data_IF_225109628330
#
_entry.id   IF_225109628330
#
_cell.length_a   1.000
_cell.length_b   1.000
_cell.length_c   1.000
_cell.angle_alpha   90.00
_cell.angle_beta   90.00
_cell.angle_gamma   90.00
#
_symmetry.space_group_name_H-M   'P 1'
#
loop_
_entity.id
_entity.type
_entity.pdbx_description
1 polymer ?
#
# COMPACT_ATOMS: atom_id res chain seq x y z
N UNK A 1 -89.41 -3.89 47.84
CA UNK A 1 -88.64 -4.91 47.54
C UNK A 1 -88.49 -4.68 46.39
N UNK A 2 -87.14 -4.67 45.51
CA UNK A 2 -87.04 -4.22 44.31
C UNK A 2 -85.03 -4.05 43.60
N UNK A 3 -84.59 -5.34 43.27
CA UNK A 3 -83.21 -5.28 43.28
C UNK A 3 -82.24 -4.40 42.45
N UNK A 4 -80.73 -4.14 42.86
CA UNK A 4 -79.96 -3.58 41.93
C UNK A 4 -79.02 -4.24 41.02
N UNK A 5 -79.43 -4.71 39.93
CA UNK A 5 -78.97 -5.84 38.75
C UNK A 5 -78.39 -4.20 37.28
N UNK A 6 -77.32 -4.16 37.53
CA UNK A 6 -76.71 -3.81 36.31
C UNK A 6 -75.54 -3.05 35.78
N UNK A 7 -74.31 -2.85 37.58
CA UNK A 7 -73.35 -2.48 37.35
C UNK A 7 -71.69 -3.75 37.50
N UNK A 8 -72.36 -4.40 37.59
CA UNK A 8 -71.74 -6.04 37.29
C UNK A 8 -71.26 -7.19 36.23
N UNK A 9 -72.08 -6.35 35.31
CA UNK A 9 -71.48 -7.28 34.16
C UNK A 9 -71.14 -6.88 33.45
N UNK A 10 -70.79 -5.40 33.06
CA UNK A 10 -69.81 -4.72 32.06
C UNK A 10 -68.63 -4.32 32.63
N UNK A 11 -68.15 -4.63 33.71
CA UNK A 11 -66.34 -5.18 34.25
C UNK A 11 -65.87 -6.11 34.03
N UNK A 12 -66.53 -7.02 34.28
CA UNK A 12 -66.27 -8.30 33.43
C UNK A 12 -65.70 -8.36 32.51
N UNK A 13 -66.90 -8.29 31.40
CA UNK A 13 -66.43 -8.67 30.37
C UNK A 13 -64.99 -7.19 29.90
N UNK A 14 -64.67 -6.26 30.53
CA UNK A 14 -63.72 -5.54 29.91
C UNK A 14 -62.11 -5.73 30.68
N UNK A 15 -62.17 -6.94 31.92
CA UNK A 15 -61.50 -7.29 32.48
C UNK A 15 -60.86 -8.52 31.46
N UNK A 16 -62.07 -9.87 31.17
CA UNK A 16 -61.55 -10.44 30.49
C UNK A 16 -60.76 -9.99 28.77
N UNK A 17 -61.52 -9.49 28.47
CA UNK A 17 -60.96 -8.71 27.07
C UNK A 17 -59.28 -8.09 27.51
N UNK A 18 -58.74 -7.60 28.37
CA UNK A 18 -57.55 -6.88 28.65
C UNK A 18 -56.48 -8.06 29.35
N UNK A 19 -57.22 -8.89 30.35
CA UNK A 19 -56.60 -10.33 30.40
C UNK A 19 -56.00 -11.04 29.06
N UNK A 20 -57.19 -10.88 28.06
CA UNK A 20 -56.83 -11.77 26.73
C UNK A 20 -55.77 -11.26 25.78
N UNK A 21 -55.82 -9.79 26.25
CA UNK A 21 -54.80 -8.90 25.40
C UNK A 21 -52.97 -9.15 25.72
N UNK A 22 -53.33 -9.26 27.34
CA UNK A 22 -51.83 -9.43 27.78
C UNK A 22 -51.30 -11.09 27.81
N UNK A 23 -52.26 -12.01 27.60
CA UNK A 23 -51.96 -13.08 27.76
C UNK A 23 -51.22 -13.49 25.61
N UNK A 24 -52.01 -12.62 25.08
CA UNK A 24 -51.19 -12.31 23.36
C UNK A 24 -50.22 -11.47 23.49
N UNK A 25 -49.73 -10.99 24.26
CA UNK A 25 -48.49 -9.84 24.17
C UNK A 25 -47.31 -10.97 24.89
N UNK A 26 -47.82 -11.77 25.58
CA UNK A 26 -46.56 -12.72 26.43
C UNK A 26 -46.73 -14.05 25.86
N UNK A 27 -46.86 -13.79 24.43
CA UNK A 27 -46.49 -14.88 23.29
C UNK A 27 -45.03 -14.42 23.08
N UNK A 28 -43.57 -15.47 23.28
CA UNK A 28 -43.09 -14.28 22.77
C UNK A 28 -42.65 -15.01 21.57
N UNK A 29 -42.45 -14.18 20.63
CA UNK A 29 -41.79 -14.21 19.42
C UNK A 29 -40.74 -14.79 19.08
N UNK A 30 -40.14 -15.44 19.18
CA UNK A 30 -39.24 -16.97 19.20
C UNK A 30 -39.45 -17.14 17.30
N UNK A 31 -38.98 -15.69 17.02
CA UNK A 31 -38.36 -15.92 15.56
C UNK A 31 -37.49 -16.62 15.94
N UNK A 32 -37.21 -17.52 15.55
CA UNK A 32 -35.84 -18.15 15.18
C UNK A 32 -35.57 -18.09 13.98
N UNK A 33 -34.24 -16.67 14.17
CA UNK A 33 -33.89 -16.44 13.04
C UNK A 33 -32.57 -17.37 12.65
N UNK A 34 -33.44 -18.35 11.73
CA UNK A 34 -32.61 -19.25 11.46
C UNK A 34 -31.37 -18.97 10.36
N UNK A 35 -30.25 -19.03 11.79
CA UNK A 35 -29.02 -18.58 10.66
C UNK A 35 -28.80 -18.98 9.45
N UNK A 36 -28.60 -18.49 8.35
CA UNK A 36 -28.02 -18.56 7.26
C UNK A 36 -26.56 -19.42 7.00
N UNK A 37 -26.37 -20.22 6.55
CA UNK A 37 -25.18 -21.42 6.66
C UNK A 37 -24.78 -19.81 6.08
N UNK A 38 -23.04 -20.04 6.58
CA UNK A 38 -21.92 -19.72 6.19
C UNK A 38 -22.12 -20.05 5.00
N UNK A 39 -21.74 -18.66 3.37
CA UNK A 39 -21.39 -18.80 2.24
C UNK A 39 -20.37 -20.13 2.11
N UNK A 40 -20.32 -20.84 1.45
CA UNK A 40 -19.00 -22.14 0.83
C UNK A 40 -19.06 -21.59 -0.39
N UNK A 41 -18.35 -22.37 -1.10
CA UNK A 41 -17.42 -22.76 -1.90
C UNK A 41 -17.33 -21.35 -2.93
N UNK A 42 -17.93 -21.47 -4.30
CA UNK A 42 -17.63 -20.22 -5.07
C UNK A 42 -18.66 -18.71 -4.46
N UNK A 43 -19.98 -19.31 -3.53
CA UNK A 43 -20.84 -18.49 -3.09
C UNK A 43 -19.88 -17.44 -1.92
N UNK A 44 -19.01 -17.81 -1.36
CA UNK A 44 -18.11 -17.75 -0.48
C UNK A 44 -17.27 -16.35 -0.45
N UNK A 45 -16.77 -16.35 -2.54
CA UNK A 45 -16.20 -15.41 -3.52
C UNK A 45 -16.85 -14.07 -3.86
N UNK A 46 -16.45 -13.18 -3.26
CA UNK A 46 -16.99 -11.86 -3.68
C UNK A 46 -17.30 -11.49 -4.99
N UNK A 47 -15.93 -11.38 -5.79
CA UNK A 47 -16.08 -11.32 -6.92
C UNK A 47 -14.87 -12.24 -7.82
N UNK A 48 -15.19 -12.88 -9.20
CA UNK A 48 -13.84 -14.28 -9.52
C UNK A 48 -14.61 -14.01 -11.04
N UNK A 49 -13.28 -14.28 -11.67
CA UNK A 49 -13.62 -14.46 -13.12
C UNK A 49 -12.64 -15.87 -12.98
N UNK A 50 -12.94 -17.02 -14.34
CA UNK A 50 -12.82 -18.58 -14.84
C UNK A 50 -12.17 -17.73 -16.05
N UNK A 51 -11.33 -17.80 -17.10
CA UNK A 51 -11.66 -17.76 -18.31
C UNK A 51 -10.10 -18.73 -18.82
N UNK A 52 -10.28 -19.08 -19.80
CA UNK A 52 -9.30 -19.02 -20.93
C UNK A 52 -8.56 -18.09 -21.26
N UNK A 53 -6.80 -18.02 -21.57
CA UNK A 53 -6.23 -16.41 -21.90
C UNK A 53 -6.51 -16.59 -22.66
N UNK A 54 -6.30 -14.76 -23.08
CA UNK A 54 -6.68 -14.64 -24.79
C UNK A 54 -8.44 -14.40 -25.17
N UNK A 55 -9.11 -15.69 -24.71
CA UNK A 55 -10.54 -15.66 -24.93
C UNK A 55 -11.50 -14.60 -24.70
N UNK A 56 -11.92 -14.23 -25.70
CA UNK A 56 -13.04 -13.15 -25.38
C UNK A 56 -14.02 -13.44 -24.70
N UNK A 57 -14.26 -14.88 -24.25
CA UNK A 57 -15.17 -14.96 -23.28
C UNK A 57 -14.79 -15.68 -21.98
N UNK A 58 -16.15 -15.41 -20.69
CA UNK A 58 -15.51 -15.83 -19.53
C UNK A 58 -16.41 -17.11 -19.30
N UNK A 59 -15.99 -18.00 -18.90
CA UNK A 59 -16.41 -19.53 -18.28
C UNK A 59 -17.18 -19.53 -17.03
N UNK A 60 -17.03 -18.54 -16.20
CA UNK A 60 -17.53 -18.18 -15.22
C UNK A 60 -16.93 -16.99 -14.53
N UNK A 61 -18.36 -16.30 -14.26
CA UNK A 61 -17.87 -14.97 -13.58
C UNK A 61 -18.64 -14.32 -12.38
N UNK A 62 -18.33 -13.90 -11.06
CA UNK A 62 -19.15 -13.48 -10.53
C UNK A 62 -18.92 -11.77 -10.11
N UNK A 63 -19.63 -11.31 -10.15
CA UNK A 63 -19.53 -9.85 -9.68
C UNK A 63 -18.24 -8.94 -10.63
N UNK A 64 -17.68 -9.25 -11.55
CA UNK A 64 -16.53 -9.08 -12.51
C UNK A 64 -16.14 -7.77 -12.34
N UNK A 65 -16.99 -6.96 -12.54
CA UNK A 65 -17.01 -5.01 -12.58
C UNK A 65 -17.16 -4.41 -11.05
N UNK A 66 -17.40 -5.38 -10.10
CA UNK A 66 -17.56 -4.40 -8.47
C UNK A 66 -16.41 -3.93 -8.23
N UNK A 67 -15.96 -3.04 -7.53
CA UNK A 67 -15.07 -2.20 -7.45
C UNK A 67 -14.99 -3.08 -6.04
N UNK A 68 -13.31 -3.38 -5.53
CA UNK A 68 -12.52 -4.04 -4.46
C UNK A 68 -11.27 -3.46 -4.42
N UNK A 69 -10.62 -3.70 -3.39
CA UNK A 69 -9.28 -3.38 -2.75
C UNK A 69 -8.95 -4.62 -3.41
N UNK A 70 -7.58 -4.41 -3.55
CA UNK A 70 -7.02 -5.64 -4.71
C UNK A 70 -5.93 -6.12 -3.59
N UNK A 71 -5.67 -6.11 -2.56
CA UNK A 71 -4.26 -5.99 -1.91
C UNK A 71 -2.80 -6.04 -2.49
N UNK A 72 -2.24 -7.55 -2.40
CA UNK A 72 -0.81 -7.71 -3.31
C UNK A 72 -1.23 -7.53 -4.69
N UNK A 73 -2.14 -7.85 -4.91
CA UNK A 73 -2.10 -7.72 -6.09
C UNK A 73 -2.06 -6.95 -7.29
N UNK A 74 -1.73 -5.85 -6.63
CA UNK A 74 -1.48 -4.79 -7.01
C UNK A 74 -0.12 -4.40 -7.71
N UNK A 75 1.03 -5.30 -7.05
CA UNK A 75 2.21 -5.36 -7.07
C UNK A 75 2.75 -6.00 -9.00
N UNK A 76 1.48 -6.87 -9.17
CA UNK A 76 1.64 -6.98 -11.04
C UNK A 76 1.49 -6.09 -11.43
N UNK A 77 1.30 -4.43 -11.53
CA UNK A 77 1.11 -3.25 -12.23
C UNK A 77 2.48 -2.80 -11.72
N UNK A 78 3.20 -2.48 -10.41
CA UNK A 78 4.54 -2.62 -10.35
C UNK A 78 5.37 -3.06 -10.90
N UNK A 79 5.43 -4.43 -11.38
CA UNK A 79 6.67 -5.57 -11.39
C UNK A 79 6.50 -5.21 -12.76
N UNK A 80 4.77 -5.46 -13.56
CA UNK A 80 4.70 -4.56 -14.97
C UNK A 80 6.02 -3.76 -15.56
N UNK A 81 5.84 -2.49 -14.85
CA UNK A 81 6.52 -0.76 -15.17
C UNK A 81 7.86 -1.53 -14.90
N UNK A 82 7.84 -1.99 -14.05
CA UNK A 82 9.92 -2.54 -14.22
C UNK A 82 10.15 -3.37 -15.48
N UNK A 83 9.63 -4.62 -16.09
CA UNK A 83 9.79 -5.29 -17.11
C UNK A 83 9.66 -4.04 -18.27
N UNK A 84 8.61 -3.34 -18.48
CA UNK A 84 8.74 -2.09 -19.32
C UNK A 84 9.60 -1.22 -20.00
N UNK A 85 10.11 -0.84 -18.17
CA UNK A 85 11.43 -0.03 -18.41
C UNK A 85 12.40 -0.40 -19.19
N UNK A 86 12.76 -1.74 -19.61
CA UNK A 86 13.61 -1.90 -20.04
C UNK A 86 15.10 -2.03 -18.95
N UNK A 87 15.15 -1.43 -17.66
CA UNK A 87 15.69 -1.83 -17.18
C UNK A 87 16.16 -1.94 -15.95
N UNK A 88 15.51 -3.79 -15.92
CA UNK A 88 15.74 -4.71 -14.66
C UNK A 88 17.53 -5.05 -13.94
N UNK A 89 18.37 -4.40 -14.94
CA UNK A 89 19.47 -4.68 -14.40
C UNK A 89 20.25 -3.65 -14.00
N UNK A 90 19.43 -2.88 -13.68
CA UNK A 90 19.64 -1.27 -13.16
C UNK A 90 20.37 -2.00 -11.51
N UNK A 91 21.43 -0.80 -11.04
CA UNK A 91 21.53 -0.85 -9.38
C UNK A 91 20.25 -0.07 -9.22
N UNK A 92 20.00 -0.30 -7.87
CA UNK A 92 18.57 -0.07 -6.33
C UNK A 92 19.30 0.16 -5.80
N UNK A 93 19.41 1.59 -5.36
CA UNK A 93 19.85 1.57 -4.02
C UNK A 93 18.61 1.97 -3.12
N UNK A 94 18.62 1.02 -1.84
CA UNK A 94 17.24 0.45 -1.22
C UNK A 94 16.87 2.07 -0.43
N UNK A 95 15.89 3.12 -0.91
CA UNK A 95 15.98 4.59 0.02
C UNK A 95 15.36 3.50 1.39
N UNK A 96 15.03 4.52 2.30
CA UNK A 96 15.23 5.18 3.73
C UNK A 96 13.50 4.49 3.65
N UNK A 97 13.03 5.76 2.86
CA UNK A 97 11.51 5.47 2.87
C UNK A 97 10.33 4.29 2.36
N UNK A 98 11.45 3.21 1.35
CA UNK A 98 11.33 2.17 1.53
C UNK A 98 11.15 1.14 2.59
N UNK A 99 11.72 1.17 3.32
CA UNK A 99 12.11 0.53 4.39
C UNK A 99 10.84 0.65 5.58
N UNK A 100 10.40 1.38 5.31
CA UNK A 100 9.26 2.36 6.41
C UNK A 100 7.64 1.66 6.25
N UNK A 101 7.51 1.00 5.57
CA UNK A 101 6.36 0.46 4.94
C UNK A 101 5.71 -0.82 5.89
N UNK A 102 4.47 -1.13 5.40
CA UNK A 102 3.77 -2.49 6.50
C UNK A 102 4.38 -3.55 5.87
N UNK A 103 4.46 -4.73 6.79
CA UNK A 103 4.29 -6.01 6.12
C UNK A 103 3.18 -6.37 4.90
N UNK A 104 3.73 -7.34 3.93
CA UNK A 104 5.27 -8.59 4.28
C UNK A 104 6.20 -7.56 3.78
N UNK A 105 7.20 -7.60 3.88
CA UNK A 105 8.57 -7.12 3.75
C UNK A 105 9.75 -8.07 4.08
N UNK A 106 11.12 -8.11 3.01
CA UNK A 106 12.18 -8.87 2.81
C UNK A 106 12.93 -8.36 3.94
N UNK A 107 13.14 -7.41 4.62
CA UNK A 107 13.35 -6.69 5.50
C UNK A 107 14.63 -6.16 4.96
N UNK A 108 15.12 -5.30 3.91
CA UNK A 108 15.93 -4.45 3.30
C UNK A 108 16.57 -3.65 4.32
N UNK A 109 17.81 -3.09 4.17
CA UNK A 109 18.27 -1.88 4.89
C UNK A 109 18.61 -0.49 3.73
N UNK A 110 18.41 0.59 4.57
CA UNK A 110 18.57 1.49 3.98
C UNK A 110 20.38 1.63 3.42
N UNK A 111 20.09 2.28 1.99
CA UNK A 111 21.66 2.03 1.41
C UNK A 111 22.27 0.63 0.62
N UNK A 112 21.41 -0.73 1.13
CA UNK A 112 21.96 -1.62 0.61
C UNK A 112 21.47 -1.68 -0.78
N UNK A 113 22.22 -2.65 -2.43
CA UNK A 113 22.47 -2.06 -3.27
C UNK A 113 21.71 -4.02 -4.05
N UNK A 114 20.49 -3.82 -4.84
CA UNK A 114 20.37 -4.76 -6.04
C UNK A 114 20.05 -4.63 -7.20
N UNK A 115 20.16 -5.34 -8.00
CA UNK A 115 20.00 -5.26 -9.28
C UNK A 115 18.03 -5.28 -8.93
N UNK A 116 17.34 -4.08 -10.09
CA UNK A 116 16.09 -3.98 -10.30
C UNK A 116 15.22 -5.43 -10.53
N UNK A 117 15.85 -6.58 -11.14
CA UNK A 117 15.50 -7.33 -11.43
C UNK A 117 15.10 -8.58 -10.09
N UNK A 118 15.86 -8.16 -8.71
CA UNK A 118 16.04 -8.95 -7.46
C UNK A 118 14.79 -8.46 -6.94
N UNK A 119 14.54 -7.20 -6.98
CA UNK A 119 13.42 -6.38 -6.24
C UNK A 119 12.11 -7.16 -7.17
N UNK A 120 12.30 -7.46 -8.23
CA UNK A 120 10.72 -7.13 -8.88
C UNK A 120 10.33 -9.15 -8.01
N UNK A 121 11.48 -10.02 -8.35
CA UNK A 121 11.41 -11.14 -8.10
C UNK A 121 11.09 -11.21 -6.46
N UNK A 122 11.73 -10.10 -5.42
CA UNK A 122 10.82 -9.70 -4.13
C UNK A 122 9.21 -9.90 -4.23
N UNK A 123 9.22 -9.24 -4.70
CA UNK A 123 7.92 -8.43 -4.94
C UNK A 123 6.93 -9.59 -5.09
N UNK A 124 7.20 -9.95 -6.11
CA UNK A 124 6.41 -11.31 -6.89
C UNK A 124 6.34 -12.82 -5.70
N UNK A 125 7.85 -12.88 -5.46
CA UNK A 125 7.39 -14.43 -4.47
C UNK A 125 7.17 -13.95 -3.21
N UNK A 126 7.61 -13.11 -2.73
CA UNK A 126 7.58 -13.25 -1.31
C UNK A 126 6.48 -12.01 -0.72
N UNK A 127 6.50 -11.47 -1.66
CA UNK A 127 5.12 -10.23 -1.96
C UNK A 127 5.23 -8.89 -0.91
N UNK A 128 7.33 -8.46 -1.06
CA UNK A 128 7.85 -7.77 -0.17
C UNK A 128 7.25 -6.04 -0.42
N UNK A 129 6.70 -5.40 0.44
CA UNK A 129 6.09 -4.15 0.26
C UNK A 129 7.64 -3.32 -0.32
N UNK A 130 8.85 -3.44 0.76
CA UNK A 130 9.88 -2.76 0.74
C UNK A 130 10.51 -2.66 -0.93
N UNK A 131 10.40 -3.73 -1.39
CA UNK A 131 11.02 -4.35 -2.72
C UNK A 131 9.69 -3.19 -3.73
N UNK A 132 8.59 -3.23 -3.63
CA UNK A 132 7.70 -2.64 -4.34
C UNK A 132 7.60 -1.28 -3.97
N UNK A 133 8.21 -0.68 -3.26
CA UNK A 133 8.44 0.99 -3.14
C UNK A 133 10.09 1.65 -3.57
N UNK A 134 10.93 0.26 -3.44
CA UNK A 134 12.48 0.69 -3.74
C UNK A 134 12.25 0.98 -5.43
N UNK A 135 11.18 -0.23 -6.07
CA UNK A 135 10.73 -0.15 -7.28
C UNK A 135 10.25 0.78 -7.70
N UNK A 136 9.34 1.87 -7.12
CA UNK A 136 8.44 2.75 -7.60
C UNK A 136 9.41 3.56 -7.62
N UNK A 137 10.13 4.16 -5.89
CA UNK A 137 10.95 5.66 -6.11
C UNK A 137 12.16 5.21 -6.82
N UNK A 138 12.82 4.08 -7.53
CA UNK A 138 13.89 4.09 -8.98
C UNK A 138 13.28 4.59 -10.17
N UNK A 139 12.35 4.03 -10.35
CA UNK A 139 11.55 4.06 -11.38
C UNK A 139 10.91 5.67 -12.08
N UNK A 140 10.27 5.92 -10.46
CA UNK A 140 8.87 7.40 -11.40
C UNK A 140 10.17 8.25 -10.30
N UNK A 141 11.29 8.39 -10.07
CA UNK A 141 11.80 9.08 -9.07
C UNK A 141 11.57 9.75 -7.37
N UNK A 142 10.26 9.39 -7.41
CA UNK A 142 9.35 9.56 -6.56
C UNK A 142 8.39 8.55 -5.92
N UNK A 143 7.45 8.75 -4.99
CA UNK A 143 6.44 7.77 -5.03
C UNK A 143 5.31 8.27 -5.86
N UNK A 144 5.10 9.23 -5.44
CA UNK A 144 4.00 10.38 -6.43
C UNK A 144 3.69 10.17 -8.01
N UNK A 145 5.03 9.93 -8.67
CA UNK A 145 5.51 10.18 -9.47
C UNK A 145 4.95 8.59 -10.39
N UNK A 146 5.44 7.57 -9.31
CA UNK A 146 5.07 6.13 -10.02
C UNK A 146 3.84 5.88 -10.08
N UNK A 147 2.83 6.17 -8.94
CA UNK A 147 1.65 6.25 -8.34
C UNK A 147 0.82 6.82 -10.13
N UNK A 148 1.10 7.93 -10.24
CA UNK A 148 0.61 8.51 -11.78
C UNK A 148 0.89 7.34 -12.86
N UNK A 149 2.12 7.26 -12.97
CA UNK A 149 3.15 6.16 -13.98
C UNK A 149 1.61 4.56 -13.76
N UNK A 150 1.42 4.22 -12.55
CA UNK A 150 0.49 2.96 -12.61
C UNK A 150 -0.51 3.75 -12.53
N UNK A 151 -1.17 4.66 -12.60
CA UNK A 151 -2.49 4.94 -13.02
C UNK A 151 -2.96 5.45 -14.86
N UNK A 152 -1.46 5.94 -15.36
CA UNK A 152 -1.82 6.21 -16.38
C UNK A 152 -1.65 5.04 -17.26
N UNK A 153 -0.75 3.80 -16.85
CA UNK A 153 -0.40 2.80 -17.31
C UNK A 153 -1.82 1.91 -17.27
N UNK A 154 -2.83 1.89 -16.28
CA UNK A 154 -3.97 1.34 -16.16
C UNK A 154 -5.11 2.07 -17.23
N UNK A 155 -5.18 3.24 -16.99
CA UNK A 155 -6.02 4.04 -18.54
C UNK A 155 -5.66 3.47 -19.48
N UNK A 156 -4.02 3.64 -20.03
CA UNK A 156 -3.72 3.05 -21.50
C UNK A 156 -4.05 1.44 -21.69
N UNK A 157 -4.68 0.24 -20.38
CA UNK A 157 -5.00 -1.16 -21.00
C UNK A 157 -6.32 -0.88 -20.73
N UNK A 158 -7.02 0.19 -20.05
CA UNK A 158 -8.67 0.18 -20.66
C UNK A 158 -8.99 -0.45 -19.23
N UNK A 159 -7.72 -0.27 -18.03
CA UNK A 159 -8.63 -0.58 -16.78
C UNK A 159 -9.23 0.55 -16.33
N UNK A 160 -10.23 0.77 -16.61
CA UNK A 160 -11.32 2.42 -16.23
C UNK A 160 -11.91 2.49 -14.76
N UNK A 161 -11.96 1.03 -14.12
CA UNK A 161 -12.44 0.60 -12.93
C UNK A 161 -11.11 0.81 -11.50
N UNK A 162 -10.22 0.99 -12.21
CA UNK A 162 -8.92 0.89 -11.29
C UNK A 162 -8.37 2.51 -10.54
N UNK A 163 -7.88 1.74 -9.47
CA UNK A 163 -6.80 3.33 -9.30
C UNK A 163 -6.48 2.53 -8.22
N UNK A 164 -4.71 2.81 -8.37
CA UNK A 164 -3.70 2.66 -7.42
C UNK A 164 -3.56 4.02 -6.79
N UNK A 165 -3.32 3.80 -5.60
CA UNK A 165 -2.46 4.60 -4.32
C UNK A 165 -1.16 4.36 -4.08
N UNK A 166 -0.43 3.26 -4.23
CA UNK A 166 0.90 2.89 -3.66
C UNK A 166 1.30 1.58 -4.47
N UNK A 167 2.02 1.26 -4.49
CA UNK A 167 2.92 0.18 -5.60
C UNK A 167 2.79 -1.40 -5.00
N UNK A 168 2.27 -1.31 -3.52
CA UNK A 168 2.41 -2.52 -2.88
C UNK A 168 0.69 -2.85 -2.37
N UNK A 169 0.13 -2.46 -2.82
CA UNK A 169 -1.76 -2.50 -2.00
C UNK A 169 -1.98 -2.60 -0.85
N UNK A 170 -1.53 -2.35 0.21
CA UNK A 170 -2.32 -1.57 1.38
C UNK A 170 -3.17 -0.56 1.24
N UNK A 171 -4.34 -0.70 2.29
CA UNK A 171 -5.26 0.30 1.93
C UNK A 171 -5.41 0.80 3.42
N UNK A 172 -4.44 1.78 3.83
CA UNK A 172 -5.08 2.39 5.30
C UNK A 172 -4.47 3.50 5.04
N UNK A 173 -5.32 4.81 6.14
CA UNK A 173 -4.22 5.93 6.14
C UNK A 173 -3.78 6.87 5.13
N UNK A 174 -2.51 7.10 4.70
CA UNK A 174 -2.86 7.84 3.24
C UNK A 174 -2.80 7.60 1.96
N UNK A 175 -2.59 5.64 2.12
CA UNK A 175 -2.54 4.72 1.01
C UNK A 175 -3.67 4.67 1.29
N UNK A 176 -4.77 4.86 1.57
CA UNK A 176 -6.09 4.92 1.57
C UNK A 176 -6.91 4.73 0.29
N UNK A 177 -8.15 3.86 -0.48
CA UNK A 177 -8.78 4.17 -2.11
C UNK A 177 -8.06 3.24 -2.92
N UNK A 178 -7.09 2.20 -2.61
CA UNK A 178 -6.80 1.65 -3.58
C UNK A 178 -8.05 0.32 -3.96
N UNK A 179 -8.15 0.30 -5.52
CA UNK A 179 -9.42 -0.73 -5.75
C UNK A 179 -9.22 -1.02 -6.96
N UNK A 180 -9.95 -1.78 -7.97
CA UNK A 180 -10.13 -2.37 -9.09
C UNK A 180 -11.24 -3.54 -9.49
N UNK A 181 -11.01 -4.10 -10.61
CA UNK A 181 -12.22 -4.84 -10.33
C UNK A 181 -11.51 -6.32 -11.00
N UNK A 182 -11.95 -7.35 -10.79
CA UNK A 182 -11.73 -8.14 -11.61
C UNK A 182 -11.48 -8.45 -12.96
N UNK A 183 -12.10 -8.02 -13.25
CA UNK A 183 -12.15 -7.66 -15.30
C UNK A 183 -11.16 -6.59 -15.59
N UNK A 184 -10.68 -5.89 -14.78
CA UNK A 184 -9.84 -4.90 -15.08
C UNK A 184 -8.42 -6.17 -14.29
N UNK A 185 -8.11 -6.60 -13.69
CA UNK A 185 -7.53 -7.66 -13.27
C UNK A 185 -7.17 -9.11 -14.48
N UNK A 186 -8.27 -9.14 -14.75
CA UNK A 186 -7.54 -10.26 -16.07
C UNK A 186 -6.97 -8.94 -17.01
N UNK A 187 -7.31 -7.93 -17.38
CA UNK A 187 -6.70 -7.07 -18.69
C UNK A 187 -5.23 -7.06 -18.19
N UNK A 188 -4.95 -6.54 -16.74
CA UNK A 188 -3.68 -6.21 -16.26
C UNK A 188 -2.86 -7.77 -16.59
N UNK A 189 -3.57 -9.12 -15.97
CA UNK A 189 -2.71 -9.76 -15.88
C UNK A 189 -2.37 -10.50 -17.51
N UNK A 190 -3.13 -10.44 -18.64
CA UNK A 190 -3.08 -10.94 -19.93
C UNK A 190 -1.98 -10.23 -20.32
N UNK A 191 -2.02 -8.95 -20.01
CA UNK A 191 -0.55 -7.73 -20.27
C UNK A 191 0.91 -8.39 -19.83
N UNK A 192 0.76 -8.64 -18.61
CA UNK A 192 1.70 -9.08 -17.99
C UNK A 192 2.06 -10.13 -18.23
N UNK A 193 1.69 -11.23 -18.37
CA UNK A 193 1.91 -12.92 -19.13
C UNK A 193 2.53 -12.94 -20.51
N UNK A 194 2.30 -11.95 -20.87
CA UNK A 194 3.23 -11.62 -22.51
C UNK A 194 4.52 -11.63 -22.52
N UNK A 195 5.03 -11.06 -21.42
CA UNK A 195 6.64 -11.23 -20.90
C UNK A 195 7.20 -12.27 -20.49
N UNK A 196 8.10 -13.00 -21.13
CA UNK A 196 8.46 -13.80 -20.73
C UNK A 196 9.07 -14.15 -19.28
N UNK A 197 10.28 -13.08 -18.92
CA UNK A 197 10.09 -13.03 -17.30
C UNK A 197 9.52 -12.90 -16.38
N UNK A 198 8.16 -12.19 -16.91
CA UNK A 198 7.25 -12.19 -15.53
C UNK A 198 6.37 -13.23 -15.15
N UNK A 199 6.48 -14.38 -16.47
CA UNK A 199 6.22 -15.71 -16.36
C UNK A 199 7.24 -16.86 -15.33
N UNK A 200 8.88 -16.18 -15.99
CA UNK A 200 9.59 -17.05 -15.42
C UNK A 200 10.18 -16.53 -13.91
N UNK A 201 9.12 -15.50 -13.39
CA UNK A 201 9.21 -14.70 -12.14
C UNK A 201 8.21 -15.63 -11.08
N UNK A 202 6.95 -15.62 -11.95
CA UNK A 202 5.51 -15.70 -11.56
C UNK A 202 5.31 -17.37 -10.66
N UNK A 203 6.12 -17.98 -11.43
CA UNK A 203 6.41 -19.42 -11.27
C UNK A 203 7.48 -20.41 -9.99
N UNK A 204 8.07 -19.22 -9.56
CA UNK A 204 8.87 -19.25 -8.30
C UNK A 204 8.46 -19.62 -6.85
N UNK A 205 9.19 -20.96 -6.85
CA UNK A 205 8.35 -20.72 -4.90
C UNK A 205 9.41 -20.62 -4.12
N UNK A 206 10.56 -20.16 -4.79
CA UNK A 206 11.44 -19.60 -3.93
C UNK A 206 12.58 -18.95 -4.72
N UNK A 207 13.18 -17.35 -4.02
CA UNK A 207 13.87 -16.82 -4.66
C UNK A 207 15.30 -16.68 -3.88
N UNK A 208 16.54 -16.85 -4.04
CA UNK A 208 17.86 -16.21 -3.74
C UNK A 208 18.27 -15.25 -4.57
N UNK A 209 18.89 -14.39 -4.08
CA UNK A 209 19.86 -12.90 -4.78
C UNK A 209 20.45 -12.49 -3.69
N UNK A 210 21.54 -12.01 -4.21
CA UNK A 210 22.77 -11.29 -3.10
C UNK A 210 22.56 -9.73 -2.86
N UNK A 211 22.99 -8.88 -2.11
CA UNK A 211 22.62 -7.59 -1.93
C UNK A 211 24.23 -7.65 -2.63
N UNK A 212 24.22 -6.66 -3.70
CA UNK A 212 25.72 -5.83 -4.60
C UNK A 212 27.20 -6.10 -3.63
N UNK A 213 27.00 -4.91 -2.53
CA UNK A 213 27.57 -4.68 -1.87
C UNK A 213 28.64 -5.66 -0.85
N UNK A 214 27.82 -5.79 -0.06
CA UNK A 214 28.72 -7.06 0.96
C UNK A 214 27.90 -8.73 0.95
N UNK A 215 27.47 -9.08 -0.03
CA UNK A 215 27.49 -10.11 -0.59
C UNK A 215 26.04 -10.91 0.04
N UNK A 216 25.80 -10.54 1.17
CA UNK A 216 24.06 -10.77 1.58
C UNK A 216 23.60 -11.63 1.28
N UNK A 217 23.40 -13.13 1.44
CA UNK A 217 21.66 -13.89 0.72
C UNK A 217 20.54 -12.92 1.15
N UNK A 218 19.94 -12.58 0.08
CA UNK A 218 18.27 -13.22 0.55
C UNK A 218 17.70 -14.26 0.19
N UNK A 219 16.96 -15.36 0.76
CA UNK A 219 15.83 -15.94 0.76
C UNK A 219 14.37 -15.93 1.30
N UNK A 220 14.01 -15.81 0.14
CA UNK A 220 12.37 -15.58 0.02
C UNK A 220 11.50 -17.14 -0.70
N UNK A 221 10.45 -16.70 -0.26
CA UNK A 221 9.68 -17.81 -0.19
C UNK A 221 8.56 -17.49 -0.51
N UNK A 222 7.45 -18.45 -1.60
CA UNK A 222 6.31 -17.63 -1.98
C UNK A 222 5.32 -18.21 -0.77
N UNK A 223 3.82 -17.53 -0.97
CA UNK A 223 2.91 -17.66 -0.31
C UNK A 223 2.01 -18.63 -0.94
N UNK A 224 2.33 -18.72 -2.47
CA UNK A 224 1.13 -19.09 -3.75
C UNK A 224 1.12 -20.72 -3.10
N UNK A 225 0.24 -21.21 -2.49
CA UNK A 225 0.30 -22.63 -2.13
C UNK A 225 -0.06 -23.63 -3.49
N UNK A 226 -0.82 -22.85 -3.99
CA UNK A 226 -0.75 -23.78 -6.03
C UNK A 226 0.27 -24.25 -6.52
N UNK A 227 1.53 -23.77 -6.58
CA UNK A 227 2.47 -24.27 -6.95
C UNK A 227 2.94 -25.63 -6.46
N UNK A 228 2.61 -25.67 -5.40
CA UNK A 228 2.55 -27.20 -4.85
C UNK A 228 1.85 -27.96 -4.25
N UNK A 229 0.66 -27.20 -4.46
CA UNK A 229 -0.71 -28.49 -4.14
C UNK A 229 -1.14 -28.37 -6.04
N UNK A 230 -0.96 -28.01 -6.88
CA UNK A 230 -1.55 -27.83 -7.84
C UNK A 230 -0.77 -27.85 -9.10
N UNK A 231 -0.66 -29.41 -9.92
CA UNK A 231 0.14 -29.87 -10.77
C UNK A 231 0.49 -28.93 -11.94
N UNK A 232 -0.71 -28.19 -12.97
CA UNK A 232 -0.54 -27.31 -13.52
C UNK A 232 -0.54 -26.07 -13.31
N UNK A 233 0.11 -25.57 -12.44
CA UNK A 233 -0.06 -24.14 -11.53
C UNK A 233 1.39 -24.08 -12.08
N UNK A 234 1.11 -22.46 -12.87
CA UNK A 234 2.27 -21.79 -13.20
C UNK A 234 2.18 -20.45 -12.34
N UNK A 235 1.79 -19.94 -11.50
CA UNK A 235 1.82 -19.42 -10.43
C UNK A 235 0.88 -18.01 -10.36
N UNK A 236 1.64 -17.09 -10.61
CA UNK A 236 1.21 -15.35 -10.39
C UNK A 236 1.19 -14.99 -9.32
N UNK A 237 -0.23 -14.12 -8.36
CA UNK A 237 -0.17 -13.55 -7.30
C UNK A 237 -1.19 -13.67 -6.36
N UNK A 238 -0.69 -14.03 -4.85
CA UNK A 238 -1.36 -13.33 -3.72
C UNK A 238 -1.74 -12.24 -3.63
N UNK A 239 -2.79 -11.72 -2.64
CA UNK A 239 -2.58 -10.70 -1.87
C UNK A 239 -3.88 -11.10 -0.83
N UNK A 240 -3.87 -10.52 0.43
CA UNK A 240 -4.19 -10.48 1.32
C UNK A 240 -4.26 -8.87 2.42
N UNK A 241 -5.16 -8.16 2.47
CA UNK A 241 -5.29 -7.51 3.74
C UNK A 241 -6.89 -7.54 4.36
N UNK A 242 -6.35 -6.79 5.83
CA UNK A 242 -7.88 -7.06 7.02
C UNK A 242 -8.83 -6.20 5.82
N UNK A 243 -9.26 -5.47 5.17
CA UNK A 243 -9.82 -4.49 4.45
C UNK A 243 -10.68 -5.31 2.89
N UNK A 244 -9.17 -6.50 2.60
CA UNK A 244 -9.53 -6.87 1.29
C UNK A 244 -10.13 -7.74 1.24
N UNK A 245 -9.72 -8.61 2.31
CA UNK A 245 -10.03 -10.00 2.56
C UNK A 245 -8.88 -10.92 2.01
N UNK A 246 -8.55 -12.61 1.42
CA UNK A 246 -7.91 -13.20 1.03
C UNK A 246 -8.01 -12.72 -0.67
N UNK A 247 -7.33 -11.98 -1.41
CA UNK A 247 -7.15 -11.97 -2.78
C UNK A 247 -6.27 -13.17 -3.86
N UNK A 248 -6.54 -13.57 -4.86
CA UNK A 248 -5.68 -14.43 -5.97
C UNK A 248 -5.54 -14.16 -6.88
N UNK A 249 -4.64 -14.40 -7.98
CA UNK A 249 -4.88 -14.48 -9.41
C UNK A 249 -4.06 -15.65 -9.15
N UNK A 250 -4.16 -16.62 -9.96
CA UNK A 250 -3.41 -18.03 -10.32
C UNK A 250 -4.04 -18.37 -11.53
N UNK A 251 -2.52 -18.86 -12.14
CA UNK A 251 -2.72 -19.36 -13.94
C UNK A 251 -2.06 -20.98 -14.34
N UNK A 252 -3.15 -21.75 -15.10
CA UNK A 252 -2.33 -22.89 -14.96
C UNK A 252 -2.91 -23.79 -16.19
N UNK A 253 -1.30 -24.60 -16.92
CA UNK A 253 -1.06 -24.81 -18.10
C UNK A 253 -1.58 -26.35 -18.45
N UNK A 254 -2.15 -26.96 -18.97
CA UNK A 254 -2.34 -28.12 -19.33
C UNK A 254 -2.76 -28.42 -20.91
N UNK A 255 -2.39 -29.59 -21.35
CA UNK A 255 -2.64 -30.10 -22.71
C UNK A 255 -3.28 -28.51 -23.80
N UNK A 256 -2.11 -28.00 -23.70
CA UNK A 256 -2.49 -26.91 -24.64
C UNK A 256 -3.70 -25.75 -23.82
N UNK A 257 -4.12 -25.51 -23.22
CA UNK A 257 -5.01 -24.67 -22.56
C UNK A 257 -4.10 -24.03 -21.77
N UNK A 258 -4.72 -22.96 -21.30
CA UNK A 258 -3.94 -21.77 -20.86
C UNK A 258 -5.13 -21.32 -20.27
N UNK A 259 -5.11 -21.85 -19.05
CA UNK A 259 -6.45 -20.82 -17.48
C UNK A 259 -6.04 -19.91 -16.41
N UNK A 260 -6.79 -19.16 -16.50
CA UNK A 260 -7.02 -17.87 -15.51
C UNK A 260 -7.87 -17.49 -14.72
N UNK A 261 -7.49 -17.92 -13.39
CA UNK A 261 -8.58 -17.76 -11.93
C UNK A 261 -8.34 -16.30 -11.45
N UNK A 262 -8.88 -15.57 -11.05
CA UNK A 262 -9.41 -14.49 -10.46
C UNK A 262 -10.22 -14.75 -9.03
N UNK A 263 -9.94 -14.04 -7.94
CA UNK A 263 -10.72 -13.74 -6.76
C UNK A 263 -10.62 -12.73 -5.97
N UNK A 264 -11.23 -12.35 -5.63
CA UNK A 264 -11.45 -11.19 -4.89
C UNK A 264 -11.78 -11.25 -3.64
N UNK A 265 -11.54 -11.48 -2.23
CA UNK A 265 -12.42 -11.45 -1.17
C UNK A 265 -12.82 -12.82 -0.98
N UNK A 266 -11.91 -13.99 -1.17
CA UNK A 266 -12.18 -15.17 -1.27
C UNK A 266 -12.65 -15.77 0.61
N UNK A 267 -13.57 -15.49 0.62
CA UNK A 267 -13.81 -16.48 2.75
C UNK A 267 -14.10 -17.58 2.48
N UNK A 268 -13.24 -18.40 2.01
CA UNK A 268 -13.23 -20.22 1.95
C UNK A 268 -11.39 -20.36 1.40
N UNK A 269 -11.80 -21.67 1.71
CA UNK A 269 -10.05 -22.34 1.00
C UNK A 269 -9.90 -21.89 -0.49
N UNK A 270 -8.91 -21.00 -0.54
CA UNK A 270 -9.40 -20.38 -1.92
C UNK A 270 -8.19 -20.87 -2.96
N UNK A 271 -7.76 -21.86 -1.97
CA UNK A 271 -6.77 -22.88 -3.11
C UNK A 271 -7.36 -23.55 -3.87
N UNK A 272 -8.20 -24.66 -3.03
CA UNK A 272 -8.67 -25.82 -3.02
C UNK A 272 -9.72 -25.52 -4.04
N UNK A 273 -10.46 -24.26 -4.27
CA UNK A 273 -11.52 -23.75 -4.72
C UNK A 273 -11.10 -23.48 -6.42
N UNK A 274 -9.67 -23.04 -6.33
CA UNK A 274 -9.36 -22.49 -7.59
C UNK A 274 -8.57 -23.58 -8.53
N UNK A 275 -8.25 -24.84 -7.29
CA UNK A 275 -7.91 -26.21 -8.03
C UNK A 275 -9.42 -26.27 -9.01
N UNK A 276 -10.28 -26.81 -8.02
CA UNK A 276 -11.67 -26.75 -8.47
C UNK A 276 -12.40 -26.34 -10.36
N UNK A 277 -12.07 -25.01 -9.72
CA UNK A 277 -12.20 -24.02 -10.89
C UNK A 277 -11.54 -24.27 -12.22
N UNK A 278 -9.96 -24.66 -12.16
CA UNK A 278 -9.35 -25.41 -13.08
C UNK A 278 -9.37 -26.56 -13.66
N UNK A 279 -10.23 -27.79 -12.72
CA UNK A 279 -10.44 -28.55 -13.15
C UNK A 279 -11.72 -28.50 -13.76
N UNK A 280 -12.48 -28.15 -13.67
CA UNK A 280 -13.79 -27.45 -14.43
C UNK A 280 -13.38 -26.93 -15.80
N UNK A 281 -12.59 -26.01 -15.90
CA UNK A 281 -11.83 -25.51 -17.00
C UNK A 281 -11.37 -26.09 -17.86
N UNK A 282 -10.78 -26.93 -17.52
CA UNK A 282 -9.94 -28.07 -18.16
C UNK A 282 -10.99 -29.52 -18.68
N UNK A 283 -12.05 -29.39 -18.11
CA UNK A 283 -13.45 -30.29 -18.49
C UNK A 283 -12.71 -32.00 -17.96
N UNK A 284 -12.12 -31.20 -16.75
CA UNK A 284 -11.60 -33.00 -15.66
C UNK A 284 -13.27 -32.80 -15.39
N UNK A 285 -13.92 -34.16 -14.81
CA UNK A 285 -14.82 -34.61 -14.35
C UNK A 285 -14.82 -34.27 -13.06
N UNK A 286 -15.07 -33.51 -12.19
CA UNK A 286 -15.31 -32.99 -10.70
C UNK A 286 -15.59 -34.40 -10.19
N UNK A 287 -14.64 -35.60 -10.32
CA UNK A 287 -14.36 -36.63 -9.66
C UNK A 287 -14.92 -36.42 -8.01
N UNK A 288 -15.58 -37.10 -7.22
CA UNK A 288 -15.44 -36.47 -5.59
C UNK A 288 -13.98 -36.29 -5.13
N UNK A 289 -13.75 -34.77 -4.29
CA UNK A 289 -12.41 -34.64 -3.72
C UNK A 289 -12.34 -35.41 -2.57
N UNK A 290 -11.94 -36.29 -3.26
CA UNK A 290 -11.60 -37.69 -2.10
C UNK A 290 -10.48 -36.39 -0.89
N UNK A 291 -11.35 -35.77 -0.16
CA UNK A 291 -10.02 -35.20 1.86
C UNK A 291 -9.69 -36.06 1.99
N UNK A 292 -8.43 -36.38 1.60
CA UNK A 292 -7.84 -37.42 2.24
C UNK A 292 -7.95 -37.08 3.87
N UNK A 293 -8.25 -37.60 4.55
CA UNK A 293 -8.55 -37.53 5.90
C UNK A 293 -7.04 -37.86 6.35
N UNK A 294 -6.18 -36.72 6.61
CA UNK A 294 -5.25 -36.66 7.28
C UNK A 294 -5.75 -37.10 8.84
N UNK A 295 -5.71 -38.66 9.02
CA UNK A 295 -6.15 -38.71 10.86
C UNK A 295 -5.85 -37.90 11.42
N UNK A 296 -6.09 -36.92 12.30
CA UNK A 296 -5.63 -36.31 13.21
C UNK A 296 -4.92 -37.33 14.31
N UNK A 297 -3.38 -37.19 14.43
CA UNK A 297 -3.09 -38.07 15.27
C UNK A 297 -3.80 -37.34 16.86
N UNK A 298 -4.61 -37.68 17.20
CA UNK A 298 -5.11 -37.00 18.76
C UNK A 298 -4.00 -36.62 19.75
N UNK A 299 -3.66 -35.96 20.13
CA UNK A 299 -2.48 -35.67 21.41
C UNK A 299 -2.73 -36.05 22.72
N UNK A 300 -2.01 -37.43 22.78
CA UNK A 300 -1.68 -37.77 23.76
C UNK A 300 -1.60 -36.56 25.09
N UNK A 301 -2.44 -36.62 26.01
CA UNK A 301 -1.56 -35.50 26.93
C UNK A 301 -1.02 -36.17 28.04
N UNK A 302 0.14 -35.48 27.44
CA UNK A 302 1.50 -35.46 28.44
C UNK A 302 1.09 -34.68 29.57
N UNK A 303 0.95 -34.84 30.73
CA UNK A 303 0.79 -34.03 32.17
C UNK A 303 2.39 -33.10 32.38
N UNK A 304 2.42 -32.06 32.00
CA UNK A 304 3.54 -31.05 32.26
C UNK A 304 2.78 -30.09 33.42
N UNK A 305 3.46 -30.54 34.40
CA UNK A 305 2.85 -29.83 35.58
C UNK A 305 3.79 -27.88 35.12
N UNK A 306 2.75 -26.72 35.67
CA UNK A 306 2.90 -25.88 34.94
C UNK A 306 3.78 -24.72 36.08
N UNK A 307 5.28 -23.78 35.62
CA UNK A 307 5.82 -23.20 36.63
C UNK A 307 4.79 -21.69 36.86
N UNK A 308 5.01 -21.62 37.97
CA UNK A 308 4.49 -20.13 38.45
C UNK A 308 5.05 -18.72 38.04
N UNK A 309 4.15 -18.12 37.81
CA UNK A 309 4.52 -16.87 36.63
C UNK A 309 5.04 -15.85 37.62
N UNK A 310 5.98 -14.54 37.24
CA UNK A 310 6.38 -13.56 38.22
C UNK A 310 5.57 -12.62 37.21
N UNK A 311 4.87 -12.00 38.05
CA UNK A 311 4.50 -10.27 38.55
C UNK A 311 4.50 -9.43 36.98
N UNK A 312 3.86 -8.78 36.12
CA UNK A 312 3.03 -7.29 36.60
C UNK A 312 3.97 -5.92 36.22
N UNK A 313 4.88 -6.44 35.51
CA UNK A 313 6.07 -5.19 34.87
C UNK A 313 5.30 -4.97 33.49
N UNK A 314 5.21 -5.62 32.44
CA UNK A 314 5.60 -5.39 31.50
C UNK A 314 4.13 -4.57 30.30
N UNK A 315 3.33 -4.99 31.42
CA UNK A 315 1.77 -4.81 30.88
C UNK A 315 1.44 -3.30 30.86
N UNK A 316 1.88 -2.84 31.74
CA UNK A 316 1.81 -1.11 32.41
C UNK A 316 2.81 -0.70 31.07
N UNK A 317 3.95 -0.75 31.17
CA UNK A 317 5.04 -0.32 30.09
C UNK A 317 4.45 -0.13 28.95
N UNK A 318 3.47 -0.98 28.29
CA UNK A 318 3.02 -1.38 27.13
C UNK A 318 1.92 -0.42 26.81
N UNK A 319 0.94 -0.08 28.07
CA UNK A 319 -0.11 0.62 28.31
C UNK A 319 0.31 2.55 27.92
N UNK A 320 1.32 2.53 28.75
CA UNK A 320 2.20 3.72 28.72
C UNK A 320 2.35 4.31 27.27
N UNK A 321 3.57 3.43 26.75
CA UNK A 321 3.73 3.37 25.68
C UNK A 321 2.78 4.31 24.36
N UNK A 322 1.77 3.49 25.04
CA UNK A 322 0.74 3.26 23.62
C UNK A 322 0.01 4.90 24.10
N UNK A 323 -0.22 5.01 25.01
CA UNK A 323 -0.78 6.73 25.09
C UNK A 323 0.13 7.67 25.34
N UNK A 324 1.39 7.80 25.37
CA UNK A 324 2.62 8.76 24.52
C UNK A 324 2.43 8.77 23.39
N UNK A 325 2.01 7.57 22.81
CA UNK A 325 2.00 7.88 20.96
C UNK A 325 0.75 8.24 20.72
N UNK A 326 -0.41 7.99 20.89
CA UNK A 326 -2.12 8.44 21.03
C UNK A 326 -1.52 10.24 20.99
N UNK A 327 -1.12 10.88 22.23
CA UNK A 327 -0.64 12.11 22.72
C UNK A 327 -0.16 12.56 21.61
N UNK A 328 1.04 12.12 21.05
CA UNK A 328 2.02 12.45 20.03
C UNK A 328 1.22 12.69 18.60
N UNK A 329 0.56 11.72 18.28
CA UNK A 329 -0.95 11.76 16.80
C UNK A 329 -1.64 13.09 17.04
N UNK A 330 -2.04 13.36 18.50
CA UNK A 330 -3.01 14.08 18.74
C UNK A 330 -2.64 15.57 18.13
N UNK A 331 -1.17 15.73 19.20
CA UNK A 331 -0.47 16.97 18.95
C UNK A 331 -0.01 17.38 17.58
N UNK A 332 0.27 16.27 16.43
CA UNK A 332 0.42 16.72 15.43
C UNK A 332 -0.68 16.70 14.51
N UNK A 333 -1.94 16.50 14.83
CA UNK A 333 -2.99 16.84 14.65
C UNK A 333 -3.68 18.17 14.59
N UNK A 334 -3.79 18.48 15.63
CA UNK A 334 -3.67 20.01 16.11
C UNK A 334 -2.67 21.10 15.60
N UNK A 335 -1.66 20.87 15.40
CA UNK A 335 -0.67 20.94 14.62
C UNK A 335 -0.91 21.42 12.91
N UNK A 336 -1.19 20.28 12.46
CA UNK A 336 -1.71 20.46 10.77
C UNK A 336 -3.08 21.66 10.35
N UNK A 337 -3.86 21.40 11.69
CA UNK A 337 -5.01 21.98 11.42
C UNK A 337 -4.71 23.97 11.56
N UNK A 338 -3.51 24.11 12.63
CA UNK A 338 -3.18 25.22 13.05
C UNK A 338 -2.50 25.58 11.57
N UNK A 339 -1.73 24.45 10.70
CA UNK A 339 -0.84 25.10 9.99
C UNK A 339 -1.92 25.52 8.33
N UNK A 340 -2.73 24.85 8.43
CA UNK A 340 -4.08 25.46 7.09
C UNK A 340 -4.81 25.97 7.44
N UNK A 341 -5.07 26.60 8.95
CA UNK A 341 -5.45 27.92 8.98
C UNK A 341 -4.62 28.67 8.60
N UNK A 342 -3.06 28.81 8.84
CA UNK A 342 -2.27 29.54 8.42
C UNK A 342 -1.51 29.70 6.88
N UNK A 343 -2.18 28.96 6.35
CA UNK A 343 -1.99 28.75 4.86
C UNK A 343 -3.15 29.38 4.48
N UNK A 344 -4.38 29.23 4.76
CA UNK A 344 -5.48 30.16 4.60
C UNK A 344 -5.49 31.80 4.91
N UNK A 345 -4.35 32.54 5.53
CA UNK A 345 -4.48 33.36 6.12
C UNK A 345 -3.20 34.10 5.30
N UNK A 346 -2.40 33.30 4.24
CA UNK A 346 -1.47 33.76 3.37
C UNK A 346 -2.06 34.59 1.98
N UNK A 347 -3.35 33.50 1.54
CA UNK A 347 -4.36 33.62 0.30
C UNK A 347 -4.78 34.52 0.74
N UNK A 348 -5.72 35.26 1.57
CA UNK A 348 -6.63 36.05 1.98
C UNK A 348 -4.80 38.01 1.56
N UNK A 349 -3.81 38.06 1.59
CA UNK A 349 -2.85 38.99 1.58
C UNK A 349 -2.75 38.92 0.28
N UNK A 350 -2.69 38.05 -0.59
CA UNK A 350 -2.86 38.17 -2.11
C UNK A 350 -3.50 38.81 -2.77
N UNK A 351 -4.94 38.50 -2.76
CA UNK A 351 -6.12 38.80 -3.75
C UNK A 351 -6.93 39.98 -3.53
N UNK A 352 -7.15 41.04 -4.03
CA UNK A 352 -7.61 42.03 -3.98
C UNK A 352 -9.59 41.86 -4.22
N UNK A 353 -9.85 40.77 -3.18
CA UNK A 353 -11.17 40.20 -3.09
C UNK A 353 -11.78 41.31 -2.33
N UNK A 354 -13.24 41.88 -2.74
CA UNK A 354 -14.04 42.44 -2.37
C UNK A 354 -14.83 42.43 -1.22
N UNK A 355 -15.03 43.61 -0.64
CA UNK A 355 -14.76 43.75 1.10
C UNK A 355 -16.30 42.84 1.64
N UNK A 356 -17.38 42.55 0.61
CA UNK A 356 -18.68 41.39 0.71
C UNK A 356 -17.96 39.75 1.03
N UNK A 357 -17.31 39.92 -0.31
CA UNK A 357 -16.26 38.40 0.44
C UNK A 357 -15.84 38.08 1.52
N UNK A 358 -14.54 39.31 2.11
CA UNK A 358 -14.04 39.07 3.30
C UNK A 358 -14.86 39.12 4.47
N UNK A 359 -16.10 39.29 4.81
CA UNK A 359 -17.27 40.12 5.68
C UNK A 359 -17.54 37.74 5.74
N UNK A 360 -18.05 37.30 4.50
CA UNK A 360 -18.37 35.84 4.41
C UNK A 360 -17.62 34.96 4.92
N UNK A 361 -16.25 35.20 4.52
CA UNK A 361 -15.07 34.28 5.16
C UNK A 361 -14.26 34.61 6.64
N UNK A 362 -14.56 35.71 7.02
CA UNK A 362 -14.68 36.22 8.52
C UNK A 362 -15.68 34.95 9.45
N UNK A 363 -16.97 35.29 9.12
CA UNK A 363 -18.29 34.74 9.40
C UNK A 363 -18.15 33.24 9.42
N UNK A 364 -17.42 32.45 8.22
CA UNK A 364 -17.01 31.23 8.35
C UNK A 364 -16.05 30.78 9.41
N UNK A 365 -14.69 31.43 9.70
CA UNK A 365 -13.97 31.46 10.41
C UNK A 365 -14.05 31.55 12.10
N UNK A 366 -15.18 32.19 11.98
CA UNK A 366 -16.15 32.54 13.37
C UNK A 366 -16.67 31.11 13.63
N UNK A 367 -17.72 30.89 12.74
CA UNK A 367 -18.03 29.28 13.11
C UNK A 367 -17.10 28.10 13.34
N UNK A 368 -16.26 28.25 12.20
CA UNK A 368 -15.19 27.14 12.86
C UNK A 368 -14.44 26.93 14.05
N UNK A 369 -14.16 28.35 14.76
CA UNK A 369 -13.41 28.08 15.79
C UNK A 369 -14.85 27.80 16.91
N UNK A 370 -15.91 28.12 17.17
CA UNK A 370 -16.86 27.95 17.67
C UNK A 370 -17.12 26.62 17.97
N UNK A 371 -17.23 25.57 16.55
CA UNK A 371 -17.44 24.19 16.33
C UNK A 371 -16.43 23.85 17.39
N UNK A 372 -15.08 24.07 16.80
CA UNK A 372 -13.98 23.82 17.64
C UNK A 372 -13.90 23.80 19.07
N UNK A 373 -14.86 24.84 19.14
CA UNK A 373 -14.76 24.99 21.31
C UNK A 373 -15.64 24.22 21.96
N UNK A 374 -16.95 24.11 21.52
CA UNK A 374 -17.96 23.34 22.24
C UNK A 374 -17.78 21.80 22.41
N UNK A 375 -16.29 21.43 22.21
CA UNK A 375 -15.97 19.56 22.22
C UNK A 375 -15.10 19.99 23.34
N UNK A 376 -14.28 20.36 23.51
CA UNK A 376 -12.87 20.17 24.72
C UNK A 376 -13.58 20.30 26.25
N UNK A 377 -13.37 19.25 26.75
CA UNK A 377 -13.25 18.85 28.20
C UNK A 377 -12.25 19.81 29.00
N UNK A 378 -12.74 19.95 30.38
CA UNK A 378 -11.47 20.21 31.48
C UNK A 378 -10.57 19.90 31.34
N UNK A 379 -9.44 18.60 30.89
CA UNK A 379 -8.38 18.14 30.84
C UNK A 379 -7.52 18.87 29.15
N UNK A 380 -8.65 19.13 28.38
CA UNK A 380 -7.90 19.57 26.98
C UNK A 380 -7.75 21.08 27.38
N UNK A 381 -8.30 22.03 28.86
CA UNK A 381 -8.03 23.13 28.88
C UNK A 381 -6.85 23.35 29.86
N UNK A 382 -6.75 22.07 30.49
CA UNK A 382 -5.33 22.72 31.53
C UNK A 382 -3.99 22.08 30.43
N UNK A 383 -4.11 20.98 29.26
CA UNK A 383 -3.57 20.49 28.44
C UNK A 383 -2.66 22.05 27.63
N UNK A 384 -3.58 22.69 27.36
CA UNK A 384 -3.73 23.84 26.44
C UNK A 384 -2.92 24.71 27.09
N UNK A 385 -2.80 25.15 28.27
CA UNK A 385 -2.47 26.20 29.71
C UNK A 385 -1.02 25.63 29.87
N UNK A 386 -0.86 24.00 30.01
CA UNK A 386 0.46 23.71 30.03
C UNK A 386 1.41 24.06 28.61
N UNK A 387 0.64 23.65 27.27
CA UNK A 387 1.67 24.12 25.87
C UNK A 387 1.91 25.13 25.80
N UNK A 388 1.09 26.02 26.27
CA UNK A 388 1.96 28.06 26.34
C UNK A 388 2.74 28.05 26.71
N UNK A 389 2.60 27.39 27.93
CA UNK A 389 3.95 28.02 28.91
C UNK A 389 4.98 27.16 28.49
N UNK A 390 5.00 26.09 28.07
CA UNK A 390 6.08 25.52 27.38
C UNK A 390 6.49 25.61 26.54
N UNK A 391 5.72 26.64 24.92
CA UNK A 391 5.98 27.08 24.32
C UNK A 391 6.87 28.55 24.78
N UNK A 392 6.02 29.13 25.48
CA UNK A 392 6.88 30.77 26.21
C UNK A 392 8.28 30.06 26.55
N UNK A 393 8.46 28.87 27.52
CA UNK A 393 9.80 28.29 28.17
C UNK A 393 10.73 28.25 27.17
N UNK A 394 10.33 27.76 26.31
CA UNK A 394 11.42 27.26 24.54
C UNK A 394 11.67 28.22 23.98
N UNK A 395 10.72 29.78 23.89
CA UNK A 395 11.16 31.28 23.31
C UNK A 395 11.96 31.55 23.71
N UNK A 396 12.04 31.30 25.35
CA UNK A 396 12.88 31.63 26.09
C UNK A 396 14.15 31.70 26.09
N UNK A 397 14.26 29.94 26.22
CA UNK A 397 15.61 29.07 25.82
C UNK A 397 16.33 29.76 24.47
N UNK A 398 15.52 29.84 23.27
CA UNK A 398 16.34 30.17 22.51
C UNK A 398 16.56 31.84 22.27
N UNK A 399 16.35 32.45 22.96
CA UNK A 399 16.71 33.85 22.70
C UNK A 399 17.72 34.16 23.60
N UNK A 400 18.23 33.08 24.80
CA UNK A 400 19.03 32.72 25.88
C UNK A 400 20.28 31.98 24.74
N UNK A 401 19.78 30.68 24.08
CA UNK A 401 20.87 30.33 23.26
C UNK A 401 21.71 31.40 22.15
N UNK A 402 20.49 32.28 21.46
CA UNK A 402 20.76 33.23 20.48
C UNK A 402 21.93 34.22 21.40
N UNK A 403 21.95 34.70 22.51
CA UNK A 403 22.51 35.69 23.00
C UNK A 403 23.99 34.79 23.30
N UNK A 404 24.04 33.73 23.32
CA UNK A 404 24.87 32.68 23.99
C UNK A 404 26.20 32.76 22.65
N UNK A 405 25.35 32.54 21.58
CA UNK A 405 26.33 32.51 20.16
C UNK A 405 26.28 33.75 19.47
N UNK A 406 25.67 34.77 19.98
CA UNK A 406 26.05 35.79 19.93
C UNK A 406 27.99 36.46 20.62
N UNK A 407 28.11 36.14 21.53
CA UNK A 407 28.66 36.29 22.62
C UNK A 407 30.00 35.49 21.96
N UNK A 408 29.68 34.21 21.56
CA UNK A 408 31.08 32.94 21.04
C UNK A 408 31.49 33.53 19.72
N UNK A 409 30.70 34.94 18.85
CA UNK A 409 30.86 34.97 17.52
C UNK A 409 31.63 35.79 17.86
N UNK A 410 31.43 36.78 18.51
CA UNK A 410 32.54 38.33 19.03
C UNK A 410 33.42 37.64 19.30
N UNK A 411 33.71 36.68 20.10
CA UNK A 411 35.13 35.91 20.66
C UNK A 411 35.83 35.39 19.37
N UNK A 412 35.16 34.57 18.63
CA UNK A 412 36.57 34.38 17.31
C UNK A 412 36.15 35.31 16.50
N UNK A 413 35.79 36.38 16.48
CA UNK A 413 36.36 37.09 15.53
C UNK A 413 37.36 38.68 16.04
N UNK A 414 37.24 38.56 17.03
CA UNK A 414 38.79 38.93 17.83
C UNK A 414 40.04 38.11 17.72
N UNK A 415 39.65 36.78 17.95
CA UNK A 415 40.91 35.59 17.72
C UNK A 415 41.35 35.36 16.60
N UNK A 416 40.38 36.10 15.13
CA UNK A 416 40.80 35.83 14.14
C UNK A 416 41.66 37.43 13.66
N UNK A 417 41.60 38.30 13.91
CA UNK A 417 42.42 39.33 14.19
C UNK A 417 43.67 39.63 14.52
N UNK A 418 44.06 38.70 15.63
CA UNK A 418 45.49 38.18 16.44
C UNK A 418 46.43 37.10 15.44
N UNK A 419 45.80 36.44 14.49
CA UNK A 419 46.54 35.29 14.21
C UNK A 419 46.83 35.82 12.56
N UNK A 420 48.36 36.59 12.25
CA UNK A 420 49.28 36.59 11.48
C UNK A 420 49.68 35.71 10.09
N UNK A 421 49.55 36.93 9.13
CA UNK A 421 50.63 36.07 8.33
C UNK A 421 50.37 35.33 7.18
N UNK A 422 50.14 36.62 5.78
CA UNK A 422 50.58 35.81 4.76
C UNK A 422 51.79 34.94 4.37
N UNK A 423 51.21 33.46 4.15
CA UNK A 423 51.48 33.13 2.44
C UNK A 423 51.03 32.06 2.50
N UNK A 424 50.36 30.72 3.08
CA UNK A 424 49.07 30.03 2.60
C UNK A 424 48.25 29.61 1.70
N UNK A 425 47.77 31.22 2.00
CA UNK A 425 46.24 31.42 1.38
C UNK A 425 46.61 31.72 -0.55
N UNK A 426 47.81 31.64 -0.98
CA UNK A 426 47.66 31.81 -2.19
C UNK A 426 48.51 30.61 -2.96
N UNK A 427 49.13 29.47 -2.38
CA UNK A 427 48.71 28.23 -3.14
C UNK A 427 47.95 27.80 -3.35
N UNK A 428 46.52 27.69 -2.85
CA UNK A 428 45.59 27.01 -2.59
C UNK A 428 44.78 27.21 -3.76
N UNK A 429 44.04 28.71 -3.95
CA UNK A 429 43.47 29.31 -4.74
C UNK A 429 43.92 29.12 -6.13
N UNK A 430 45.05 28.68 -6.32
CA UNK A 430 45.89 28.18 -8.13
C UNK A 430 45.74 27.20 -7.93
N UNK A 431 45.62 26.22 -7.10
CA UNK A 431 44.82 24.88 -7.52
C UNK A 431 43.91 24.57 -7.78
N UNK A 432 42.89 25.03 -7.16
CA UNK A 432 41.47 25.02 -7.42
C UNK A 432 41.09 25.91 -8.21
N UNK A 433 41.79 26.67 -8.84
CA UNK A 433 41.61 26.85 -10.65
C UNK A 433 41.74 26.29 -11.49
N UNK A 434 42.78 25.30 -11.40
CA UNK A 434 43.84 24.55 -12.21
C UNK A 434 42.46 23.34 -12.57
N UNK A 435 41.68 23.20 -11.51
CA UNK A 435 40.86 21.57 -11.40
C UNK A 435 40.21 22.30 -12.16
N UNK A 436 39.44 23.12 -11.90
CA UNK A 436 38.21 23.69 -12.23
C UNK A 436 38.19 23.88 -13.61
N UNK A 437 39.40 24.40 -14.52
CA UNK A 437 39.56 24.64 -15.99
C UNK A 437 39.42 23.36 -16.76
N UNK A 438 40.57 22.17 -15.97
CA UNK A 438 40.62 20.71 -16.52
C UNK A 438 39.20 19.90 -16.40
N UNK A 439 38.34 20.03 -15.13
CA UNK A 439 36.54 19.84 -15.22
C UNK A 439 36.19 20.46 -16.49
N UNK A 440 36.20 21.53 -17.11
CA UNK A 440 35.70 22.07 -17.56
C UNK A 440 35.92 21.92 -19.17
N UNK A 441 37.22 21.42 -19.37
CA UNK A 441 37.63 20.73 -20.74
C UNK A 441 37.47 19.50 -20.73
N UNK A 442 37.27 18.21 -19.92
CA UNK A 442 36.62 16.86 -19.73
C UNK A 442 35.01 17.07 -20.24
N UNK A 443 34.49 17.84 -19.83
CA UNK A 443 32.80 17.84 -20.02
C UNK A 443 32.80 18.61 -21.50
N UNK A 444 33.50 19.11 -22.48
CA UNK A 444 33.30 19.84 -23.58
C UNK A 444 34.09 18.77 -24.53
N UNK A 445 34.90 17.76 -23.73
CA UNK A 445 35.43 16.63 -24.95
C UNK A 445 34.40 15.53 -24.61
N UNK A 446 33.68 15.08 -23.63
CA UNK A 446 32.66 14.45 -23.97
C UNK A 446 31.39 14.77 -24.35
N UNK A 447 31.19 15.85 -24.54
CA UNK A 447 29.94 16.32 -25.47
C UNK A 447 30.27 16.00 -26.75
N UNK A 448 31.28 16.21 -27.12
CA UNK A 448 31.85 16.77 -28.76
C UNK A 448 31.81 15.24 -28.90
N UNK A 449 32.37 14.46 -28.43
CA UNK A 449 32.20 13.04 -28.79
C UNK A 449 30.89 12.11 -28.67
N UNK A 450 29.93 12.52 -28.24
CA UNK A 450 28.85 11.93 -28.16
C UNK A 450 28.11 12.60 -29.50
N UNK A 451 28.27 13.25 -29.85
CA UNK A 451 28.00 14.09 -31.10
C UNK A 451 28.19 13.20 -32.07
N UNK A 452 29.43 13.43 -32.18
CA UNK A 452 30.10 12.22 -33.30
C UNK A 452 29.65 11.00 -33.24
N UNK A 453 29.69 10.36 -32.48
CA UNK A 453 28.81 9.06 -32.08
C UNK A 453 27.68 8.75 -32.62
N UNK A 454 26.72 9.92 -32.93
CA UNK A 454 25.61 9.83 -32.63
C UNK A 454 25.56 10.53 -34.58
N UNK A 455 26.34 10.73 -35.25
CA UNK A 455 26.19 11.20 -36.58
C UNK A 455 26.64 10.16 -37.38
N UNK A 456 27.55 9.02 -36.88
CA UNK A 456 27.85 7.61 -37.57
C UNK A 456 26.54 6.82 -37.19
N UNK A 457 26.03 6.74 -36.12
CA UNK A 457 25.07 6.10 -36.13
C UNK A 457 23.94 6.63 -37.17
N UNK A 458 23.73 7.31 -37.06
CA UNK A 458 22.76 7.81 -38.37
C UNK A 458 23.37 7.81 -40.00
N UNK A 459 24.51 7.86 -40.13
CA UNK A 459 24.96 7.50 -41.74
C UNK A 459 25.06 5.87 -41.70
N UNK A 460 25.18 4.89 -40.68
CA UNK A 460 25.14 3.44 -41.39
C UNK A 460 23.64 3.49 -41.27
N UNK A 461 22.59 3.92 -40.46
CA UNK A 461 21.25 3.50 -40.54
C UNK A 461 20.62 3.97 -41.80
N UNK A 462 21.12 5.15 -42.64
CA UNK A 462 20.48 5.11 -43.91
C UNK A 462 21.11 4.13 -44.93
N UNK A 463 22.48 3.54 -44.65
CA UNK A 463 23.09 2.91 -45.72
C UNK A 463 22.09 1.08 -46.04
N UNK A 464 21.58 0.84 -44.74
CA UNK A 464 21.01 -0.06 -44.57
C UNK A 464 19.83 0.10 -44.92
N UNK A 465 19.20 1.03 -45.06
CA UNK A 465 17.51 1.25 -45.20
C UNK A 465 17.53 1.45 -47.04
N UNK A 466 18.72 1.79 -47.61
CA UNK A 466 18.72 1.43 -49.25
C UNK A 466 19.21 0.92 -50.21
N UNK A 467 19.63 -0.62 -48.99
CA UNK A 467 19.76 -2.21 -49.68
C UNK A 467 18.78 -2.46 -49.55
N UNK A 468 17.41 -2.21 -48.61
CA UNK A 468 16.09 -2.51 -48.59
C UNK A 468 15.24 -2.69 -49.55
N UNK A 469 15.54 -1.83 -50.35
CA UNK A 469 14.46 -1.21 -51.69
C UNK A 469 14.70 -1.54 -52.79
N UNK A 470 15.46 -2.72 -53.09
CA UNK A 470 15.74 -3.40 -54.05
C UNK A 470 16.06 -4.65 -54.14
N UNK A 471 14.77 -5.39 -54.08
CA UNK A 471 14.92 -7.40 -54.53
C UNK A 471 13.87 -6.94 -55.75
N UNK A 472 13.94 -7.52 -57.13
CA UNK A 472 13.05 -8.06 -58.20
C UNK A 472 12.79 -8.91 -57.94
N UNK A 473 11.39 -9.21 -58.83
CA UNK A 473 10.15 -10.36 -59.09
C UNK A 473 11.54 -11.66 -58.99
N UNK A 474 10.70 -12.84 -59.30
CA UNK A 474 11.18 -13.86 -59.32
C UNK A 474 10.42 -14.68 -58.39
#
# INVERSE_FOLDING_TARGET
MGRPHGRFYATRKVLFTLLAFFVLTLIPLTASAKRRPAPEGEDAVAAYIVKETGSPEFLKSKNADTPRSPASLTKIMTCLLAIESGRMNDVVTIPLEATQVEPTRAGFKPGEQFRLRDLVKAAMVNSSNDAAFAIAIHLGGSLDAFVAMMNARARALGMSHTVFTNPAGYDRGIYAGNRTTARDLVILTERAIRFPEFNAIAKLDRVDFNELSTGKIYSLRTHNKLLERYPYSVGIKTGYTSMAGPCLIARALRNGKDMLVIMLSARTDRWSLASTMFDQGFGLDAGPVQVAETAEKSPRRVAVDAPEAPHSSVSVRRAQALEALRLKVESRRGQSAVTEIRGMSMNVRSSGADSSVKARMEKRKASAVIKLRGKSSRADRIALRAGKNASARRKQQLAMARQRNHKNGVVLKSAKKNASGNVALKSHNKAQRSIKTARKGAVKRSTADAKSAKSRSWKEGLSLSERAVRSPNG
#
